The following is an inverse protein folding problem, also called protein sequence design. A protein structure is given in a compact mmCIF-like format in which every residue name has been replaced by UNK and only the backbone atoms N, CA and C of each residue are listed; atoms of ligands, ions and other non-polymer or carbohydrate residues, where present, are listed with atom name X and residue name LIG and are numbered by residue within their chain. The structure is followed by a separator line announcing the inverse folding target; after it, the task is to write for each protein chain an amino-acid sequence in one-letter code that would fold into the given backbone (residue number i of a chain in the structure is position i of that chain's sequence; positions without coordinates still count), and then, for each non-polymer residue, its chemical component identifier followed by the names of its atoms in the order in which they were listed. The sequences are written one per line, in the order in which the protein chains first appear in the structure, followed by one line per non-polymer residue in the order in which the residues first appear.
data_IF_829642707352
#
_entry.id   IF_829642707352
#
_cell.length_a   1.000
_cell.length_b   1.000
_cell.length_c   1.000
_cell.angle_alpha   90.00
_cell.angle_beta   90.00
_cell.angle_gamma   90.00
#
_symmetry.space_group_name_H-M   'P 1'
#
loop_
_entity.id
_entity.type
_entity.pdbx_description
1 polymer ?
#
# COMPACT_ATOMS: atom_id res chain seq x y z
N UNK A 1 -0.30 0.10 -0.37
CA UNK A 1 -0.43 1.26 1.30
C UNK A 1 -1.78 1.94 0.58
N UNK A 2 -3.03 2.35 1.70
CA UNK A 2 -4.11 3.05 0.72
C UNK A 2 -4.04 3.49 2.38
N UNK A 3 -4.95 5.11 2.13
CA UNK A 3 -4.81 5.93 3.35
C UNK A 3 -5.74 7.19 3.18
N UNK A 4 -6.32 7.80 3.95
CA UNK A 4 -7.25 8.67 3.78
C UNK A 4 -7.08 9.49 3.41
N UNK A 5 -8.25 10.54 2.98
CA UNK A 5 -8.08 11.92 1.79
C UNK A 5 -7.17 12.78 2.60
N UNK A 6 -6.21 13.39 1.39
CA UNK A 6 -5.24 14.31 2.50
C UNK A 6 -3.94 13.79 2.73
N UNK A 7 -4.35 12.65 2.77
CA UNK A 7 -2.27 12.19 2.98
C UNK A 7 -2.05 11.52 2.29
N UNK A 8 -1.60 12.35 1.16
CA UNK A 8 -0.43 11.42 -0.12
C UNK A 8 0.68 11.84 0.23
N UNK A 9 1.19 10.24 0.98
CA UNK A 9 2.61 10.11 0.57
C UNK A 9 3.63 10.16 -0.25
N UNK A 10 4.97 10.63 -0.20
CA UNK A 10 6.07 11.13 -1.34
C UNK A 10 7.36 10.03 -1.18
N UNK A 11 7.73 10.01 -2.01
CA UNK A 11 9.08 8.92 -2.43
C UNK A 11 10.06 9.67 -1.33
N UNK A 12 10.28 8.40 -0.51
CA UNK A 12 11.23 8.36 0.63
C UNK A 12 10.59 8.45 1.83
N UNK A 13 8.73 8.86 2.06
CA UNK A 13 8.32 8.65 2.95
C UNK A 13 8.53 7.49 3.87
N UNK A 14 8.25 7.93 5.44
CA UNK A 14 8.54 6.81 5.97
C UNK A 14 7.42 5.45 6.76
N UNK A 15 7.53 4.59 6.44
CA UNK A 15 6.49 3.45 6.42
C UNK A 15 6.58 3.26 8.10
N UNK A 16 6.11 2.89 8.76
CA UNK A 16 6.65 2.40 10.31
C UNK A 16 4.99 1.22 10.89
N UNK A 17 5.48 0.75 11.69
CA UNK A 17 4.42 -0.34 12.34
C UNK A 17 4.93 -0.57 14.06
N UNK A 18 4.23 -0.85 14.92
CA UNK A 18 4.53 -0.27 16.29
C UNK A 18 5.74 0.59 16.71
N UNK A 19 5.47 1.50 16.10
CA UNK A 19 7.19 2.57 16.38
C UNK A 19 8.31 2.50 15.88
N UNK A 20 8.37 1.24 14.87
CA UNK A 20 9.95 1.20 14.37
C UNK A 20 9.77 1.10 13.04
N UNK A 21 10.75 1.31 12.29
CA UNK A 21 10.70 2.12 11.48
C UNK A 21 11.00 0.88 10.57
N UNK A 22 10.06 0.17 9.28
CA UNK A 22 10.05 -0.94 8.34
C UNK A 22 10.58 -1.16 6.73
N UNK A 23 10.42 0.64 6.29
CA UNK A 23 10.34 -0.10 4.94
C UNK A 23 10.46 1.79 4.19
N UNK A 24 10.12 1.76 3.06
CA UNK A 24 9.93 3.43 2.61
C UNK A 24 9.12 3.11 0.96
N UNK A 25 8.27 4.34 1.30
CA UNK A 25 7.86 4.36 0.20
C UNK A 25 8.42 4.85 -0.72
N UNK A 26 8.14 4.36 -1.97
CA UNK A 26 8.81 4.21 -3.32
C UNK A 26 7.71 5.01 -4.21
N UNK A 27 6.82 5.03 -4.16
CA UNK A 27 5.71 6.07 -5.01
C UNK A 27 4.07 6.27 -4.23
N UNK A 28 3.75 7.44 -4.43
CA UNK A 28 2.65 8.25 -3.83
C UNK A 28 1.62 9.32 -4.47
N UNK A 29 0.72 8.77 -4.85
CA UNK A 29 -0.45 9.40 -5.62
C UNK A 29 -1.58 9.53 -4.79
N UNK A 30 -2.63 10.72 -5.64
CA UNK A 30 -4.05 10.43 -5.52
C UNK A 30 -4.91 10.05 -6.07
N UNK A 31 -5.34 8.53 -6.09
CA UNK A 31 -6.27 7.70 -7.45
C UNK A 31 -7.40 8.18 -6.85
N UNK A 32 -7.42 8.73 -8.34
CA UNK A 32 -8.89 9.59 -8.98
C UNK A 32 -9.82 8.61 -9.01
N UNK A 33 -9.57 7.43 -9.44
CA UNK A 33 -10.57 6.34 -9.21
C UNK A 33 -11.15 5.69 -8.22
N UNK A 34 -10.46 5.43 -7.12
CA UNK A 34 -10.76 5.00 -5.66
C UNK A 34 -10.99 6.48 -4.78
N UNK A 35 -10.84 7.41 -5.14
CA UNK A 35 -10.98 8.94 -4.58
C UNK A 35 -10.31 9.30 -3.13
N UNK A 36 -9.05 8.06 -3.12
CA UNK A 36 -8.10 7.77 -1.92
C UNK A 36 -7.02 7.93 -2.60
N UNK A 37 -5.83 8.67 -1.60
CA UNK A 37 -4.32 8.20 -1.61
C UNK A 37 -4.29 6.64 -1.47
N UNK A 38 -2.94 6.12 -2.40
CA UNK A 38 -2.40 4.54 -2.17
C UNK A 38 -0.95 5.42 -2.68
N UNK A 39 -0.22 4.47 -2.37
CA UNK A 39 1.34 4.37 -2.21
C UNK A 39 1.66 2.95 -2.32
N UNK A 40 2.89 2.64 -3.18
CA UNK A 40 3.61 1.71 -3.20
C UNK A 40 4.97 1.82 -2.15
N UNK A 41 5.42 1.01 -1.61
CA UNK A 41 6.63 0.73 -0.06
C UNK A 41 7.35 -0.23 0.10
N UNK A 42 8.85 -0.39 -0.50
CA UNK A 42 9.39 -1.05 -0.29
C UNK A 42 9.67 -1.58 1.26
N UNK A 43 9.15 -2.71 2.00
CA UNK A 43 9.50 -2.94 3.30
C UNK A 43 10.25 -4.25 3.47
N UNK A 44 10.53 -4.15 4.78
CA UNK A 44 11.91 -5.28 5.07
C UNK A 44 10.82 -6.88 5.52
N UNK A 45 11.33 -7.97 5.01
CA UNK A 45 10.30 -8.94 5.18
C UNK A 45 10.98 -9.83 6.29
N UNK A 46 9.95 -10.24 7.37
CA UNK A 46 8.18 -10.40 6.72
C UNK A 46 7.41 -9.43 7.74
N UNK A 47 7.94 -8.38 7.55
CA UNK A 47 6.77 -7.01 8.66
C UNK A 47 5.27 -7.36 8.12
N UNK A 48 5.04 -7.45 6.87
CA UNK A 48 3.57 -6.95 6.61
C UNK A 48 2.93 -7.89 6.31
N UNK A 49 1.60 -8.16 5.87
CA UNK A 49 0.66 -8.85 5.33
C UNK A 49 -1.00 -8.14 4.78
N UNK A 50 -1.31 -8.55 3.89
CA UNK A 50 -2.64 -7.52 3.30
C UNK A 50 -3.65 -7.50 4.78
N UNK A 51 -4.33 -5.98 4.78
CA UNK A 51 -4.55 -5.99 5.57
C UNK A 51 -4.05 -5.28 7.55
N UNK A 52 -2.76 -5.61 7.39
CA UNK A 52 -2.30 -4.88 8.43
C UNK A 52 -2.80 -3.05 8.33
N UNK A 53 -2.35 -2.62 9.47
CA UNK A 53 -2.08 -1.21 9.72
C UNK A 53 -0.83 -0.99 9.89
N UNK A 54 -0.18 0.27 9.48
CA UNK A 54 0.66 0.78 9.03
C UNK A 54 0.51 2.38 9.47
N UNK A 55 2.00 2.90 10.15
CA UNK A 55 1.79 4.49 10.03
C UNK A 55 2.99 5.16 8.62
N UNK A 56 2.50 6.34 8.05
CA UNK A 56 3.82 6.55 6.74
C UNK A 56 3.60 8.03 7.25
N UNK A 57 4.57 8.27 6.97
CA UNK A 57 5.14 10.22 7.48
C UNK A 57 4.45 10.90 5.97
N UNK A 58 3.42 11.83 6.71
CA UNK A 58 3.03 12.69 5.74
C UNK A 58 3.53 14.10 6.25
N UNK A 59 4.41 14.82 5.53
CA UNK A 59 4.65 16.32 6.21
C UNK A 59 5.21 16.08 7.44
N UNK A 60 5.77 15.12 7.77
CA UNK A 60 6.30 15.27 9.27
C UNK A 60 5.34 14.72 10.64
N UNK A 61 4.16 13.87 9.65
CA UNK A 61 3.19 13.20 10.44
C UNK A 61 2.70 11.88 10.20
N UNK A 62 2.85 11.16 10.83
CA UNK A 62 2.22 9.86 11.07
C UNK A 62 1.18 9.89 10.61
N UNK A 63 0.81 9.17 9.79
CA UNK A 63 -0.74 8.98 8.71
C UNK A 63 -0.83 7.52 8.67
N UNK A 64 -1.85 7.09 9.43
CA UNK A 64 -2.86 5.77 9.04
C UNK A 64 -2.56 5.23 7.73
N UNK A 65 -2.20 3.97 7.58
CA UNK A 65 -2.11 3.49 5.98
C UNK A 65 -2.59 2.39 6.70
N UNK A 66 -3.58 1.26 5.63
CA UNK A 66 -3.90 0.14 5.13
C UNK A 66 -2.78 -0.49 4.21
N UNK A 67 -2.54 -1.46 4.65
CA UNK A 67 -1.71 -2.63 3.63
C UNK A 67 -2.67 -3.09 2.75
N UNK A 68 -3.30 -2.67 1.76
CA UNK A 68 -3.99 -3.05 0.56
C UNK A 68 -3.33 -4.25 -0.33
N UNK A 69 -4.04 -5.18 -0.49
CA UNK A 69 -3.58 -6.65 -1.96
C UNK A 69 -3.50 -5.62 -3.39
N UNK A 70 -2.43 -6.09 -4.09
CA UNK A 70 -2.52 -5.43 -5.24
C UNK A 70 -3.13 -6.67 -6.20
N UNK A 71 -3.61 -5.92 -7.48
CA UNK A 71 -3.80 -4.58 -8.13
C UNK A 71 -4.86 -3.38 -7.15
N UNK A 72 -4.40 -2.41 -7.09
CA UNK A 72 -5.31 -1.38 -6.28
C UNK A 72 -6.28 -1.10 -7.21
N UNK A 73 -6.55 -0.96 -8.67
CA UNK A 73 -7.60 -1.32 -8.94
C UNK A 73 -7.38 -2.04 -10.21
N UNK A 74 -8.91 -2.40 -10.64
CA UNK A 74 -8.67 -4.03 -11.64
C UNK A 74 -8.19 -3.60 -12.85
N UNK A 75 -6.99 -4.10 -13.10
CA UNK A 75 -6.07 -4.57 -14.40
C UNK A 75 -4.33 -3.27 -14.41
N UNK A 76 -4.64 -2.76 -13.01
CA UNK A 76 -3.45 -1.36 -12.87
C UNK A 76 -2.41 -2.21 -12.74
N UNK A 77 -1.98 -2.78 -12.28
CA UNK A 77 -0.74 -4.06 -12.36
C UNK A 77 -0.84 -5.72 -12.60
N UNK A 78 0.06 -6.14 -12.88
CA UNK A 78 0.15 -7.57 -13.13
C UNK A 78 0.71 -8.23 -12.08
N UNK A 79 -0.25 -8.52 -11.26
CA UNK A 79 0.00 -9.42 -9.98
C UNK A 79 0.51 -10.63 -10.12
N UNK A 80 2.18 -10.72 -9.82
CA UNK A 80 2.48 -12.78 -9.84
C UNK A 80 2.09 -13.58 -9.36
N UNK A 81 1.32 -12.66 -8.04
CA UNK A 81 0.41 -13.90 -7.38
C UNK A 81 -1.11 -13.82 -7.27
N UNK A 82 -2.31 -13.29 -8.60
CA UNK A 82 -3.17 -13.52 -8.49
C UNK A 82 -3.27 -15.41 -8.48
N UNK A 83 -4.54 -15.85 -7.87
CA UNK A 83 -4.97 -17.20 -8.06
C UNK A 83 -5.32 -17.36 -9.32
N UNK A 84 -4.35 -17.66 -10.26
CA UNK A 84 -5.45 -18.31 -11.35
C UNK A 84 -6.92 -19.26 -11.12
N UNK A 85 -7.44 -18.21 -11.63
CA UNK A 85 -9.06 -19.04 -11.81
C UNK A 85 -8.97 -20.20 -12.32
N UNK A 86 -8.66 -21.48 -11.57
CA UNK A 86 -9.13 -22.56 -12.37
C UNK A 86 -10.93 -22.59 -13.34
N UNK A 87 -10.67 -22.75 -13.99
CA UNK A 87 -11.50 -22.80 -15.06
C UNK A 87 -11.97 -24.37 -15.33
N UNK A 88 -12.49 -24.98 -14.03
CA UNK A 88 -12.97 -26.62 -13.79
C UNK A 88 -14.43 -26.56 -14.42
N UNK A 89 -14.27 -26.71 -15.78
CA UNK A 89 -15.42 -27.38 -16.82
C UNK A 89 -15.66 -28.87 -16.35
N UNK A 90 -16.46 -28.74 -15.53
CA UNK A 90 -17.48 -30.56 -15.94
C UNK A 90 -18.97 -30.06 -15.37
#
# INVERSE_FOLDING_TARGET
LSMAAGNIPRHGAAVNKGGARIGTVTSGTHSFFLEHPIALALVEVPSLRAGDMVSVDVRGRDAPADVARLPFYRGSAHTASAPAKSKDSN
#
